data_IF_608878744867
#
_entry.id   IF_608878744867
#
_cell.length_a   1.000
_cell.length_b   1.000
_cell.length_c   1.000
_cell.angle_alpha   90.00
_cell.angle_beta   90.00
_cell.angle_gamma   90.00
#
_symmetry.space_group_name_H-M   'P 1'
#
loop_
_entity.id
_entity.type
_entity.pdbx_description
1 polymer ?
#
# COMPACT_ATOMS: atom_id res chain seq x y z
N UNK A 1 29.85 53.84 8.07
CA UNK A 1 29.85 52.94 6.83
C UNK A 1 29.55 51.51 7.42
N UNK A 2 28.60 50.60 7.41
CA UNK A 2 28.47 49.29 7.77
C UNK A 2 27.07 48.66 8.05
N UNK A 3 26.26 49.91 7.85
CA UNK A 3 24.90 49.19 7.86
C UNK A 3 24.03 47.86 6.97
N UNK A 4 25.00 48.00 6.27
CA UNK A 4 24.30 47.37 4.86
C UNK A 4 25.19 45.79 4.55
N UNK A 5 25.87 45.84 5.66
CA UNK A 5 26.05 44.31 5.55
C UNK A 5 25.43 43.24 6.49
N UNK A 6 24.55 43.72 7.44
CA UNK A 6 24.09 43.20 8.50
C UNK A 6 22.74 42.63 7.91
N UNK A 7 21.96 43.38 7.39
CA UNK A 7 20.97 43.32 6.69
C UNK A 7 20.57 41.70 5.69
N UNK A 8 21.97 41.30 5.00
CA UNK A 8 22.31 40.85 3.99
C UNK A 8 22.51 39.19 5.18
N UNK A 9 22.98 39.32 6.05
CA UNK A 9 23.26 38.12 6.86
C UNK A 9 21.96 38.01 7.72
N UNK A 10 20.85 38.99 8.10
CA UNK A 10 20.17 38.51 8.61
C UNK A 10 18.93 37.61 7.42
N UNK A 11 18.96 38.37 6.40
CA UNK A 11 18.15 37.67 4.76
C UNK A 11 18.91 36.35 4.92
N UNK A 12 20.11 36.35 4.74
CA UNK A 12 20.25 34.67 4.67
C UNK A 12 19.77 33.97 5.86
N UNK A 13 19.91 34.27 6.48
CA UNK A 13 19.70 33.71 8.32
C UNK A 13 18.59 33.16 7.84
N UNK A 14 17.56 34.19 7.75
CA UNK A 14 16.29 33.78 7.75
C UNK A 14 15.62 33.11 6.44
N UNK A 15 16.26 32.91 4.88
CA UNK A 15 16.34 32.58 4.20
C UNK A 15 16.86 30.56 4.18
N UNK A 16 17.65 30.49 4.98
CA UNK A 16 18.06 29.36 5.39
C UNK A 16 17.52 28.88 6.53
N UNK A 17 16.72 29.58 7.34
CA UNK A 17 15.90 28.72 8.18
C UNK A 17 14.49 28.85 7.67
N UNK A 18 14.14 29.26 6.41
CA UNK A 18 12.60 29.14 5.97
C UNK A 18 13.17 28.16 4.91
N UNK A 19 14.33 27.74 4.71
CA UNK A 19 14.47 26.19 3.76
C UNK A 19 14.98 25.52 4.87
N UNK A 20 15.42 25.38 6.50
CA UNK A 20 15.12 24.61 7.03
C UNK A 20 13.77 24.28 7.96
N UNK A 21 12.89 25.20 7.86
CA UNK A 21 11.42 25.24 8.12
C UNK A 21 10.15 24.49 6.95
N UNK A 22 10.66 24.87 5.80
CA UNK A 22 10.34 23.73 5.25
C UNK A 22 10.87 22.52 5.39
N UNK A 23 10.23 21.81 6.97
CA UNK A 23 10.28 20.31 7.14
C UNK A 23 9.49 19.78 6.25
N UNK A 24 9.99 18.89 5.28
CA UNK A 24 9.24 18.44 4.04
C UNK A 24 8.47 16.82 4.62
N UNK A 25 7.14 17.47 4.72
CA UNK A 25 6.30 16.55 4.86
C UNK A 25 5.68 16.20 2.99
N UNK A 26 7.04 15.46 2.40
CA UNK A 26 6.60 15.12 1.30
C UNK A 26 5.92 13.59 1.15
N UNK A 27 4.39 13.70 1.19
CA UNK A 27 3.72 12.50 0.46
C UNK A 27 4.20 12.05 -0.19
N UNK A 28 3.65 10.39 -0.57
CA UNK A 28 4.29 9.84 -2.25
C UNK A 28 2.59 9.43 -2.20
N UNK A 29 2.53 9.48 -3.35
CA UNK A 29 1.02 9.11 -3.39
C UNK A 29 0.99 7.55 -4.52
N UNK A 30 0.97 6.26 -4.28
CA UNK A 30 1.03 4.98 -5.07
C UNK A 30 -0.52 5.22 -5.90
N UNK A 31 -0.13 4.81 -7.02
CA UNK A 31 -1.15 4.76 -8.26
C UNK A 31 -2.34 3.03 -8.08
N UNK A 32 -2.28 2.40 -7.69
CA UNK A 32 -2.51 0.94 -7.51
C UNK A 32 -2.31 0.11 -8.49
N UNK A 33 -1.43 0.62 -9.20
CA UNK A 33 -0.96 -0.18 -10.68
C UNK A 33 -0.37 -1.67 -9.46
N UNK A 34 -0.71 -2.89 -10.40
CA UNK A 34 -0.07 -4.25 -9.61
C UNK A 34 1.33 -4.15 -9.43
N UNK A 35 2.70 -3.04 -9.85
CA UNK A 35 3.45 -2.99 -9.54
C UNK A 35 3.82 -2.12 -8.70
N UNK A 36 2.92 -1.51 -8.06
CA UNK A 36 3.01 -0.16 -7.30
C UNK A 36 3.18 -0.56 -5.83
N UNK A 37 4.43 -0.27 -5.19
CA UNK A 37 4.80 -0.33 -3.58
C UNK A 37 5.63 0.45 -3.52
N UNK A 38 6.26 0.84 -2.38
CA UNK A 38 6.92 1.18 -1.14
C UNK A 38 7.79 0.74 -0.78
N UNK A 39 8.86 0.72 -0.55
CA UNK A 39 10.00 -0.03 0.38
C UNK A 39 10.30 0.93 1.58
N UNK A 40 10.56 0.62 2.47
CA UNK A 40 11.08 1.11 3.62
C UNK A 40 11.98 0.19 4.36
N UNK A 41 12.92 0.87 4.80
CA UNK A 41 14.14 -0.32 5.52
C UNK A 41 13.12 -1.03 6.55
N UNK A 42 13.71 -2.39 7.17
CA UNK A 42 12.71 -3.66 8.31
C UNK A 42 12.26 -2.87 9.69
N UNK A 43 11.08 -3.37 10.04
CA UNK A 43 10.83 -2.66 11.25
C UNK A 43 11.61 -3.38 12.26
N UNK A 44 12.71 -3.10 13.18
CA UNK A 44 13.13 -3.47 14.43
C UNK A 44 11.55 -3.40 15.70
N UNK A 45 10.67 -4.38 15.43
CA UNK A 45 9.58 -4.36 16.58
C UNK A 45 9.87 -4.74 18.30
N UNK A 46 11.15 -5.47 17.83
CA UNK A 46 11.17 -6.12 19.61
C UNK A 46 9.67 -6.27 20.13
N UNK A 47 9.81 -6.51 21.90
CA UNK A 47 8.73 -6.35 22.63
C UNK A 47 8.05 -5.54 23.10
N UNK A 48 8.82 -4.50 22.32
CA UNK A 48 7.95 -2.80 22.64
C UNK A 48 8.51 -2.39 22.24
N UNK A 49 7.53 -1.78 20.80
CA UNK A 49 7.47 -1.11 19.41
C UNK A 49 6.25 -0.10 18.71
N UNK A 50 6.44 0.56 17.86
CA UNK A 50 5.68 1.67 17.19
C UNK A 50 6.05 1.65 15.93
N UNK A 51 4.79 1.24 15.05
CA UNK A 51 4.95 1.80 13.70
C UNK A 51 3.49 2.38 13.33
N UNK A 52 4.24 3.91 12.58
CA UNK A 52 2.39 4.29 12.64
C UNK A 52 3.15 5.30 10.96
N UNK A 53 2.00 5.31 10.41
CA UNK A 53 1.61 6.45 9.18
C UNK A 53 0.94 6.73 8.96
N UNK A 54 0.49 8.20 7.90
CA UNK A 54 -0.44 9.04 7.97
C UNK A 54 -1.10 8.27 6.30
N UNK A 55 -2.09 7.92 6.09
CA UNK A 55 -2.88 7.74 4.82
C UNK A 55 -3.77 8.50 4.21
N UNK A 56 -4.33 8.79 2.77
CA UNK A 56 -5.53 9.41 2.58
C UNK A 56 -5.95 7.89 1.37
N UNK A 57 -7.34 8.22 1.17
CA UNK A 57 -7.32 6.94 -0.11
C UNK A 57 -9.34 7.67 -0.62
N UNK A 58 -10.22 6.97 -1.40
CA UNK A 58 -11.04 6.79 -1.58
C UNK A 58 -11.44 5.87 -2.19
N UNK A 59 -10.20 4.39 -1.89
CA UNK A 59 -10.77 3.02 -2.08
C UNK A 59 -11.03 2.63 -1.10
N UNK A 60 -12.01 1.81 -0.68
CA UNK A 60 -12.48 0.89 0.39
C UNK A 60 -11.67 -0.43 0.98
N UNK A 61 -10.65 -0.65 -0.29
CA UNK A 61 -10.01 -1.92 0.20
C UNK A 61 -8.88 -1.89 -0.74
N UNK A 62 -7.76 -2.35 0.08
CA UNK A 62 -6.01 -1.95 -0.36
C UNK A 62 -5.59 -2.78 0.76
N UNK A 63 -4.31 -3.27 0.23
CA UNK A 63 -3.18 -3.76 1.16
C UNK A 63 -2.05 -2.46 1.20
N UNK A 64 -2.53 -1.79 2.69
CA UNK A 64 -1.85 -0.96 2.99
C UNK A 64 -0.15 -1.04 3.64
N UNK A 65 0.03 -2.18 4.47
CA UNK A 65 1.52 -1.95 5.18
C UNK A 65 1.63 -3.79 4.90
N UNK A 66 2.65 -4.25 4.62
CA UNK A 66 2.74 -5.26 4.98
C UNK A 66 4.71 -5.73 5.04
N UNK A 67 4.65 -6.76 6.16
CA UNK A 67 5.94 -7.15 6.21
C UNK A 67 5.79 -7.89 7.21
N UNK A 68 7.38 -8.74 7.82
CA UNK A 68 7.45 -10.63 7.92
C UNK A 68 9.05 -10.67 8.62
N UNK A 69 9.27 -11.87 9.04
CA UNK A 69 10.56 -11.93 9.49
C UNK A 69 11.35 -12.94 8.73
N UNK A 70 11.32 -12.73 7.12
CA UNK A 70 12.00 -13.03 5.89
C UNK A 70 11.05 -14.14 5.57
N UNK A 71 9.91 -14.06 5.72
CA UNK A 71 8.89 -15.07 5.00
C UNK A 71 8.91 -16.55 5.72
N UNK A 72 9.26 -16.53 6.90
CA UNK A 72 9.17 -17.85 8.01
C UNK A 72 7.36 -17.87 8.56
N UNK A 73 6.82 -17.08 9.52
CA UNK A 73 6.15 -17.06 10.13
C UNK A 73 5.48 -16.43 10.71
N UNK A 74 6.09 -15.43 11.08
CA UNK A 74 5.76 -13.86 11.87
C UNK A 74 5.39 -12.46 10.90
N UNK A 75 4.66 -12.28 10.85
CA UNK A 75 4.33 -11.47 9.85
C UNK A 75 3.12 -10.00 10.73
N UNK A 76 3.36 -8.98 10.16
CA UNK A 76 2.15 -7.81 9.98
C UNK A 76 1.36 -7.84 8.85
N UNK A 77 0.36 -7.81 8.70
CA UNK A 77 -0.36 -7.23 7.14
C UNK A 77 -1.71 -6.22 8.15
N UNK A 78 -1.57 -5.02 7.68
CA UNK A 78 -2.75 -3.73 7.71
C UNK A 78 -3.37 -3.87 6.04
N UNK A 79 -4.99 -3.86 5.42
CA UNK A 79 -5.26 -3.16 4.86
C UNK A 79 -6.75 -2.74 5.24
N UNK A 80 -7.44 -2.04 3.82
CA UNK A 80 -8.81 -1.43 3.91
C UNK A 80 -9.37 -2.56 3.93
N UNK A 81 -10.89 -2.79 4.31
CA UNK A 81 -11.74 -3.69 3.88
C UNK A 81 -13.25 -3.06 4.43
N UNK A 82 -13.56 -2.82 3.46
CA UNK A 82 -14.83 -2.09 3.55
C UNK A 82 -14.98 -0.93 4.51
N UNK A 83 -13.72 -0.04 4.11
CA UNK A 83 -13.66 0.99 4.10
C UNK A 83 -13.40 1.02 5.93
N UNK A 84 -12.60 0.33 6.48
CA UNK A 84 -12.22 0.22 8.10
C UNK A 84 -10.74 -0.88 8.01
N UNK A 85 -10.32 -0.09 8.53
CA UNK A 85 -8.85 -0.88 8.27
C UNK A 85 -8.26 -2.05 9.50
N UNK A 86 -8.16 -3.35 8.69
CA UNK A 86 -8.21 -4.46 9.17
C UNK A 86 -6.58 -4.98 9.28
N UNK A 87 -5.76 -4.90 11.09
CA UNK A 87 -4.62 -6.14 11.18
C UNK A 87 -4.57 -6.95 11.33
N UNK A 88 -3.97 -7.85 10.62
CA UNK A 88 -3.64 -9.07 10.41
C UNK A 88 -2.11 -9.91 10.78
N UNK A 89 -2.38 -10.68 11.76
CA UNK A 89 -1.07 -10.56 12.37
C UNK A 89 -0.55 -11.97 12.91
N UNK A 90 0.71 -12.81 12.70
CA UNK A 90 1.10 -13.57 13.81
C UNK A 90 2.56 -13.54 14.60
N UNK A 91 2.70 -13.99 15.37
CA UNK A 91 3.88 -14.04 16.66
C UNK A 91 4.19 -15.43 16.69
N UNK A 92 4.49 -16.08 16.05
CA UNK A 92 4.33 -17.74 16.41
C UNK A 92 3.01 -18.60 17.21
N UNK A 93 2.32 -17.33 17.98
CA UNK A 93 0.81 -17.90 18.73
C UNK A 93 -0.31 -18.56 17.77
N UNK A 94 -0.38 -18.22 16.41
CA UNK A 94 -0.95 -18.00 15.69
C UNK A 94 -1.93 -17.06 15.01
N UNK A 95 -2.74 -17.39 13.88
CA UNK A 95 -3.34 -15.38 13.39
C UNK A 95 -4.33 -15.38 14.64
N UNK A 96 -4.15 -13.39 14.67
CA UNK A 96 -4.99 -13.00 15.28
C UNK A 96 -5.42 -11.60 14.43
N UNK A 97 -6.43 -10.97 14.43
CA UNK A 97 -7.22 -10.06 13.97
C UNK A 97 -7.66 -8.67 14.56
N UNK A 98 -7.41 -7.42 14.52
CA UNK A 98 -7.89 -6.52 15.12
C UNK A 98 -8.60 -5.57 13.63
N UNK A 99 -9.82 -4.80 14.18
CA UNK A 99 -10.35 -4.00 12.87
C UNK A 99 -10.72 -2.57 13.97
N UNK A 100 -10.23 -1.56 13.27
CA UNK A 100 -10.03 0.03 13.91
C UNK A 100 -10.64 1.02 12.47
N UNK A 101 -11.75 2.05 13.12
CA UNK A 101 -11.98 3.13 12.39
C UNK A 101 -12.94 2.40 11.34
N UNK A 102 -13.26 3.34 10.63
CA UNK A 102 -14.54 3.72 9.08
C UNK A 102 -14.59 4.53 8.63
N UNK A 103 -15.28 4.12 7.12
CA UNK A 103 -15.01 5.45 6.24
C UNK A 103 -14.12 5.46 6.16
N UNK A 104 -12.99 5.09 6.35
CA UNK A 104 -11.69 5.80 6.37
C UNK A 104 -10.98 5.68 5.11
N UNK A 105 -12.08 6.05 3.61
CA UNK A 105 -11.73 6.20 2.13
C UNK A 105 -12.51 7.30 1.64
N UNK A 106 -12.67 8.65 2.84
CA UNK A 106 -13.63 9.78 2.16
C UNK A 106 -12.53 11.10 2.49
N UNK A 107 -11.42 10.76 1.60
CA UNK A 107 -10.24 11.78 1.21
C UNK A 107 -9.92 12.26 1.87
N UNK A 108 -9.72 11.97 3.32
CA UNK A 108 -9.40 13.01 4.30
C UNK A 108 -7.73 12.05 5.03
N UNK A 109 -6.82 12.63 5.67
CA UNK A 109 -6.06 12.20 5.90
C UNK A 109 -6.38 11.68 7.30
N UNK A 110 -5.98 10.01 7.67
CA UNK A 110 -5.78 8.96 8.51
C UNK A 110 -4.91 8.91 9.15
N UNK A 111 -4.81 8.29 10.55
CA UNK A 111 -3.39 8.19 11.13
C UNK A 111 -3.38 7.00 11.72
N UNK A 112 -2.75 5.75 11.41
CA UNK A 112 -2.47 4.95 11.24
C UNK A 112 -1.34 3.98 12.57
N UNK A 113 -1.71 3.50 13.43
CA UNK A 113 -0.76 3.33 14.45
C UNK A 113 -0.70 1.79 14.87
N UNK A 114 0.13 0.86 15.19
CA UNK A 114 0.41 -0.19 15.43
C UNK A 114 1.70 0.16 16.73
N UNK A 115 1.32 -0.92 17.72
CA UNK A 115 2.03 -0.34 19.28
C UNK A 115 1.87 -1.87 19.71
N UNK A 116 3.51 -2.19 19.98
CA UNK A 116 3.79 -3.50 20.84
C UNK A 116 3.84 -3.01 22.16
N UNK A 117 3.72 -3.92 22.82
CA UNK A 117 3.67 -3.99 24.37
C UNK A 117 3.95 -5.63 24.89
N UNK A 118 5.22 -5.93 24.88
CA UNK A 118 5.19 -7.47 25.11
C UNK A 118 4.18 -8.45 24.35
N UNK A 119 3.20 -9.12 24.86
CA UNK A 119 2.06 -9.88 24.30
C UNK A 119 0.90 -9.01 24.04
N UNK A 120 0.91 -7.46 24.23
CA UNK A 120 -0.23 -6.76 23.60
C UNK A 120 0.33 -6.28 22.41
N UNK A 121 -0.66 -6.67 21.66
CA UNK A 121 -0.30 -5.31 20.02
C UNK A 121 -2.03 -4.87 20.00
N UNK A 122 -1.43 -3.53 19.89
CA UNK A 122 -2.92 -2.36 19.58
C UNK A 122 -2.33 -2.15 18.08
N UNK A 123 -3.85 -2.22 17.73
CA UNK A 123 -4.18 -0.80 16.58
C UNK A 123 -4.61 0.37 17.07
N UNK A 124 -4.25 1.55 16.30
CA UNK A 124 -4.70 2.71 16.86
C UNK A 124 -4.95 3.33 15.25
N UNK A 125 -6.31 4.13 14.69
CA UNK A 125 -6.81 4.34 13.75
C UNK A 125 -7.42 5.44 13.97
N UNK A 126 -6.68 7.07 13.41
CA UNK A 126 -7.11 8.19 14.56
C UNK A 126 -7.47 7.94 16.19
N UNK A 127 -8.79 8.43 16.53
CA UNK A 127 -9.41 8.12 18.03
C UNK A 127 -9.68 6.36 18.35
N UNK A 128 -9.76 5.31 17.19
CA UNK A 128 -10.40 3.78 17.76
C UNK A 128 -9.10 3.63 18.16
N UNK A 129 -9.09 2.57 19.36
CA UNK A 129 -8.40 1.52 20.01
C UNK A 129 -8.95 0.02 20.01
N UNK A 130 -7.85 -0.74 19.43
CA UNK A 130 -8.33 -1.98 19.18
C UNK A 130 -7.26 -2.82 19.99
N UNK A 131 -7.07 -3.90 20.62
CA UNK A 131 -5.91 -4.22 21.27
C UNK A 131 -6.78 -6.51 21.11
N UNK A 132 -5.19 -6.65 21.07
CA UNK A 132 -5.09 -8.15 21.50
C UNK A 132 -4.01 -8.71 22.03
N UNK A 133 -4.19 -9.71 22.79
CA UNK A 133 -3.02 -10.39 23.43
C UNK A 133 -2.71 -11.51 22.55
N UNK A 134 -1.39 -11.79 22.23
CA UNK A 134 -1.05 -12.87 21.48
C UNK A 134 -0.82 -14.27 22.27
N UNK A 135 -1.48 -15.00 22.00
CA UNK A 135 -1.17 -16.35 22.57
C UNK A 135 0.01 -17.25 22.62
N UNK A 136 0.24 -17.86 23.27
CA UNK A 136 1.58 -18.59 23.08
C UNK A 136 2.54 -18.19 24.23
N UNK A 137 4.14 -18.65 24.24
CA UNK A 137 4.77 -18.59 24.60
C UNK A 137 6.01 -17.66 23.75
N UNK A 138 5.84 -17.53 22.62
CA UNK A 138 6.86 -16.45 21.68
C UNK A 138 5.43 -14.90 21.75
N UNK A 139 6.29 -13.81 21.32
CA UNK A 139 5.84 -12.62 21.05
C UNK A 139 6.89 -11.92 20.63
N UNK A 140 8.35 -12.47 20.10
CA UNK A 140 9.30 -11.56 19.41
C UNK A 140 8.68 -11.60 18.03
N UNK A 141 8.99 -10.32 16.80
CA UNK A 141 8.45 -10.65 15.66
C UNK A 141 9.76 -10.59 15.37
N UNK A 142 10.21 -11.91 14.48
CA UNK A 142 11.19 -12.51 13.83
C UNK A 142 12.47 -12.26 14.71
N UNK A 143 13.38 -11.38 13.78
CA UNK A 143 15.17 -11.49 14.49
C UNK A 143 15.10 -9.85 13.22
N UNK A 144 16.00 -8.98 13.97
CA UNK A 144 16.13 -7.86 13.73
C UNK A 144 17.19 -8.03 12.31
N UNK A 145 18.12 -9.25 12.16
CA UNK A 145 18.46 -9.59 10.99
C UNK A 145 18.05 -9.87 9.76
N UNK A 146 16.74 -10.85 10.23
CA UNK A 146 16.06 -11.54 8.92
C UNK A 146 14.83 -11.04 8.90
N UNK A 147 14.46 -10.01 9.52
CA UNK A 147 13.21 -9.39 8.97
C UNK A 147 13.11 -8.13 7.78
N UNK A 148 12.00 -8.62 6.92
CA UNK A 148 12.21 -8.33 5.59
C UNK A 148 11.81 -6.85 5.76
N UNK A 149 11.90 -5.90 4.93
CA UNK A 149 11.76 -4.75 5.27
C UNK A 149 9.75 -4.33 4.98
N UNK A 150 9.63 -3.11 5.42
CA UNK A 150 8.40 -2.81 5.57
C UNK A 150 7.85 -2.66 4.16
N UNK A 151 6.76 -3.16 3.48
CA UNK A 151 6.65 -2.79 2.14
C UNK A 151 4.98 -2.22 2.84
N UNK A 152 4.55 -0.83 1.56
CA UNK A 152 3.39 0.27 1.76
C UNK A 152 2.82 -0.27 0.53
N UNK A 153 1.86 -0.05 0.90
CA UNK A 153 0.91 -0.29 -0.87
C UNK A 153 0.81 -1.26 -1.89
N UNK A 154 1.71 -2.02 -1.50
CA UNK A 154 1.97 -3.33 -2.17
C UNK A 154 3.03 -4.05 -1.99
N UNK A 155 3.23 -5.49 -2.94
CA UNK A 155 4.49 -6.15 -2.83
C UNK A 155 4.94 -5.74 -4.21
N UNK A 156 6.45 -6.02 -4.31
CA UNK A 156 7.16 -6.24 -5.82
C UNK A 156 6.51 -7.26 -6.44
N UNK A 157 6.31 -7.59 -7.88
CA UNK A 157 5.97 -8.14 -8.78
C UNK A 157 7.00 -9.24 -8.70
N UNK A 158 7.81 -9.49 -8.95
CA UNK A 158 8.55 -10.49 -8.47
C UNK A 158 8.52 -11.57 -7.30
N UNK A 159 7.62 -11.57 -5.92
CA UNK A 159 7.47 -11.97 -5.51
C UNK A 159 6.22 -13.38 -5.76
N UNK A 160 5.32 -12.70 -7.29
CA UNK A 160 4.30 -13.81 -7.37
C UNK A 160 5.11 -15.62 -8.54
N UNK A 161 5.96 -15.01 -8.78
CA UNK A 161 7.12 -16.27 -8.55
C UNK A 161 7.44 -17.20 -7.82
N UNK A 162 8.01 -16.50 -6.35
CA UNK A 162 8.59 -16.89 -5.63
C UNK A 162 7.18 -16.44 -4.57
N UNK A 163 6.11 -17.18 -3.78
CA UNK A 163 5.44 -16.50 -3.01
C UNK A 163 5.97 -16.97 -1.47
N UNK A 164 6.43 -18.15 -1.47
CA UNK A 164 7.04 -19.26 -0.43
C UNK A 164 8.10 -18.40 0.07
N UNK A 165 8.51 -16.93 -0.29
CA UNK A 165 9.26 -15.93 0.43
C UNK A 165 8.81 -14.93 1.46
N UNK A 166 7.26 -15.24 1.30
CA UNK A 166 6.30 -14.65 1.88
C UNK A 166 5.62 -15.46 3.63
N UNK A 167 6.05 -14.58 4.44
CA UNK A 167 5.30 -15.61 5.44
C UNK A 167 3.67 -15.62 5.73
N UNK A 168 3.38 -14.83 5.06
CA UNK A 168 1.67 -14.88 4.00
C UNK A 168 1.76 -14.51 2.80
N UNK A 169 1.56 -15.79 2.05
CA UNK A 169 1.65 -15.76 0.70
C UNK A 169 -0.17 -15.11 -0.13
N UNK A 170 -0.69 -15.01 0.69
CA UNK A 170 -2.45 -14.41 0.32
C UNK A 170 -2.11 -12.72 0.05
N UNK A 171 -1.15 -12.34 1.20
CA UNK A 171 -0.75 -10.63 1.05
C UNK A 171 -0.75 -10.58 -0.74
N UNK A 172 0.07 -10.86 -1.42
CA UNK A 172 0.22 -10.46 -2.85
C UNK A 172 -0.99 -10.40 -3.31
N UNK A 173 -1.63 -10.95 -3.49
CA UNK A 173 -3.20 -11.00 -3.60
C UNK A 173 -3.98 -9.92 -3.36
N UNK A 174 -4.06 -9.23 -2.57
CA UNK A 174 -4.55 -7.97 -2.23
C UNK A 174 -4.71 -7.37 -3.25
N UNK A 175 -5.83 -6.39 -3.39
CA UNK A 175 -5.73 -4.97 -4.07
C UNK A 175 -4.86 -4.07 -3.42
N UNK A 176 -3.57 -3.52 -4.50
CA UNK A 176 -3.03 -2.58 -4.32
C UNK A 176 -3.67 -1.50 -3.66
N UNK A 177 -2.89 -0.46 -2.82
CA UNK A 177 -3.54 0.55 -2.22
C UNK A 177 -3.12 1.59 -3.40
N UNK A 178 -4.12 2.37 -3.50
CA UNK A 178 -4.10 3.70 -4.19
C UNK A 178 -4.70 4.96 -3.15
N UNK A 179 -3.59 6.07 -3.32
CA UNK A 179 -3.34 6.72 -2.46
C UNK A 179 -3.10 7.34 -2.14
N UNK A 180 -2.52 8.87 -0.88
CA UNK A 180 -1.34 9.31 -0.25
C UNK A 180 -0.99 8.64 0.98
N UNK A 181 0.35 8.58 1.07
CA UNK A 181 1.04 8.02 2.09
C UNK A 181 2.08 8.98 2.71
N UNK A 182 2.17 9.64 4.23
CA UNK A 182 3.45 10.34 4.67
C UNK A 182 3.74 9.28 6.17
N UNK A 183 4.09 10.46 6.75
CA UNK A 183 4.81 10.24 7.90
C UNK A 183 5.20 8.67 8.41
N UNK A 184 5.47 7.75 7.53
CA UNK A 184 5.81 6.21 8.00
C UNK A 184 7.31 6.39 9.01
N UNK A 185 6.75 6.40 10.43
CA UNK A 185 7.84 6.33 10.77
C UNK A 185 8.00 4.88 12.07
N UNK A 186 8.86 4.76 12.33
CA UNK A 186 9.53 3.59 13.00
C UNK A 186 10.52 2.76 13.55
N UNK A 187 10.91 2.25 14.48
CA UNK A 187 12.53 2.09 14.78
C UNK A 187 13.03 1.10 14.19
N UNK A 188 14.51 1.69 13.03
CA UNK A 188 15.14 0.40 12.10
C UNK A 188 16.52 -0.31 12.72
N UNK A 189 16.90 -0.18 12.22
CA UNK A 189 18.40 -0.79 12.28
C UNK A 189 19.08 -0.60 13.67
N UNK A 190 18.73 1.00 13.45
CA UNK A 190 19.69 1.66 14.54
C UNK A 190 18.70 2.13 15.59
N UNK A 191 17.76 1.48 16.01
CA UNK A 191 16.81 1.39 17.18
C UNK A 191 15.64 2.39 17.62
N UNK A 192 16.21 3.68 16.53
CA UNK A 192 15.62 5.42 17.18
C UNK A 192 14.44 5.10 16.01
N UNK A 193 13.49 5.47 16.85
CA UNK A 193 11.66 5.32 15.91
C UNK A 193 12.19 7.36 15.73
N UNK A 194 11.81 6.96 14.32
CA UNK A 194 12.18 8.27 13.35
C UNK A 194 11.13 7.81 11.95
N UNK A 195 11.14 9.50 11.18
CA UNK A 195 10.53 8.41 9.76
C UNK A 195 11.57 8.21 9.23
N UNK A 196 10.91 7.29 8.44
CA UNK A 196 12.41 6.12 7.21
C UNK A 196 12.27 6.89 6.21
N UNK A 197 13.22 6.67 5.38
CA UNK A 197 13.59 6.99 3.84
C UNK A 197 13.13 5.71 2.95
N UNK A 198 12.53 6.23 2.23
CA UNK A 198 11.91 5.77 1.17
C UNK A 198 13.23 4.91 0.42
N UNK A 199 13.57 3.30 0.27
CA UNK A 199 14.41 2.60 -0.22
C UNK A 199 14.60 2.60 -1.74
N UNK A 200 12.99 1.92 -2.14
CA UNK A 200 12.73 1.50 -3.55
C UNK A 200 11.32 1.99 -3.76
N UNK A 201 11.27 1.99 -4.82
CA UNK A 201 9.71 2.23 -5.20
C UNK A 201 9.10 1.57 -6.52
N UNK A 202 7.99 1.45 -7.00
CA UNK A 202 7.73 1.36 -8.45
C UNK A 202 6.07 1.57 -8.26
N UNK A 203 5.52 2.39 -9.13
CA UNK A 203 4.35 3.37 -9.55
C UNK A 203 4.20 4.21 -8.39
N UNK A 204 4.91 5.38 -7.94
CA UNK A 204 4.92 5.83 -6.88
C UNK A 204 4.96 7.55 -7.39
N UNK A 205 4.21 8.53 -6.96
CA UNK A 205 4.78 9.66 -7.63
C UNK A 205 4.78 10.60 -6.49
N UNK A 206 6.21 11.54 -6.39
CA UNK A 206 5.99 12.67 -5.40
C UNK A 206 4.71 13.37 -5.18
N UNK A 207 3.53 13.43 -4.57
CA UNK A 207 2.76 15.04 -3.92
C UNK A 207 3.96 16.13 -3.91
N UNK A 208 3.57 16.93 -5.49
CA UNK A 208 4.40 18.00 -5.89
C UNK A 208 4.37 18.98 -4.68
N UNK A 209 5.69 19.39 -3.90
CA UNK A 209 5.81 20.48 -3.01
C UNK A 209 5.70 21.71 -3.15
N UNK A 210 4.29 21.69 -4.27
CA UNK A 210 3.97 23.12 -4.88
C UNK A 210 2.48 22.76 -4.31
N UNK A 211 2.01 23.62 -3.13
CA UNK A 211 0.45 23.79 -3.53
C UNK A 211 0.19 24.72 -4.96
N UNK A 212 -0.70 24.20 -5.31
CA UNK A 212 -1.20 25.04 -6.56
C UNK A 212 -2.32 26.13 -5.58
N UNK A 213 -2.33 26.71 -5.42
CA UNK A 213 -3.55 27.36 -5.02
C UNK A 213 -4.69 27.98 -5.84
N UNK A 214 -6.23 28.15 -5.76
CA UNK A 214 -6.66 28.35 -6.57
C UNK A 214 -6.92 29.86 -6.95
N UNK A 215 -7.28 30.58 -7.89
CA UNK A 215 -7.37 32.22 -7.64
C UNK A 215 -8.12 32.67 -6.60
N UNK A 216 -9.05 31.21 -5.84
CA UNK A 216 -9.37 32.39 -4.60
C UNK A 216 -9.06 31.43 -3.33
N UNK A 217 -7.80 31.03 -3.65
CA UNK A 217 -6.93 30.76 -2.35
C UNK A 217 -6.97 29.16 -1.76
N UNK A 218 -7.57 28.54 -2.23
CA UNK A 218 -7.54 27.02 -1.84
C UNK A 218 -6.80 26.15 -2.21
N UNK A 219 -6.06 25.26 -1.17
CA UNK A 219 -5.24 24.65 -1.42
C UNK A 219 -5.30 23.41 -2.27
N UNK A 220 -4.71 23.70 -3.60
CA UNK A 220 -4.94 22.02 -4.37
C UNK A 220 -3.17 21.44 -4.00
N UNK A 221 -3.68 20.35 -3.51
CA UNK A 221 -2.41 19.12 -3.30
C UNK A 221 -2.27 18.84 -4.88
N UNK A 222 -1.47 19.34 -5.72
CA UNK A 222 -0.85 18.69 -7.40
C UNK A 222 -0.05 17.63 -7.17
N UNK A 223 -0.63 16.49 -6.84
CA UNK A 223 -0.86 15.66 -8.21
C UNK A 223 -1.92 15.64 -8.97
N UNK A 224 -1.59 16.29 -10.32
CA UNK A 224 -3.04 16.22 -10.82
C UNK A 224 -3.65 14.68 -11.32
N UNK A 225 -4.15 14.59 -10.34
CA UNK A 225 -4.76 12.90 -10.42
C UNK A 225 -5.98 12.70 -11.01
N UNK A 226 -5.68 12.97 -12.49
CA UNK A 226 -6.82 13.02 -13.34
C UNK A 226 -8.00 12.04 -12.99
N UNK A 227 -7.68 10.68 -12.49
CA UNK A 227 -8.36 9.72 -12.04
C UNK A 227 -9.69 10.36 -10.90
N UNK A 228 -9.04 11.11 -10.27
CA UNK A 228 -9.91 11.71 -8.91
C UNK A 228 -10.43 12.88 -9.89
N UNK A 229 -10.58 13.53 -10.89
CA UNK A 229 -11.10 14.46 -10.98
C UNK A 229 -12.35 14.04 -12.48
N UNK A 230 -11.60 12.87 -13.29
CA UNK A 230 -12.65 12.32 -14.51
C UNK A 230 -11.61 11.51 -14.44
N UNK A 231 -12.76 10.14 -14.18
CA UNK A 231 -12.08 8.98 -14.63
C UNK A 231 -12.63 8.11 -15.88
N UNK A 232 -11.58 7.91 -16.88
CA UNK A 232 -12.80 7.55 -18.11
C UNK A 232 -12.19 6.09 -17.88
N UNK A 233 -11.88 5.55 -17.66
CA UNK A 233 -11.88 3.51 -17.43
C UNK A 233 -13.75 3.44 -16.58
N UNK A 234 -14.03 2.59 -17.86
CA UNK A 234 -15.35 2.17 -18.03
C UNK A 234 -15.14 0.51 -17.50
N UNK A 235 -16.38 -0.09 -16.93
CA UNK A 235 -16.78 -1.65 -16.55
C UNK A 235 -16.05 -1.65 -15.59
N UNK A 236 -15.65 -0.83 -14.64
CA UNK A 236 -14.71 -1.14 -13.38
C UNK A 236 -13.25 -1.03 -13.75
N UNK A 237 -12.77 -0.85 -14.75
CA UNK A 237 -11.27 -0.51 -14.67
C UNK A 237 -10.51 0.21 -14.24
N UNK A 238 -9.28 0.24 -13.70
CA UNK A 238 -8.63 0.63 -12.61
C UNK A 238 -8.10 1.75 -12.88
N UNK A 239 -8.50 3.02 -12.94
CA UNK A 239 -7.83 4.30 -13.44
C UNK A 239 -6.34 4.59 -12.59
N UNK A 240 -5.33 4.68 -13.40
CA UNK A 240 -4.19 4.44 -13.29
C UNK A 240 -3.71 6.22 -14.06
N UNK A 241 -3.29 7.55 -12.76
CA UNK A 241 -3.18 8.47 -13.33
C UNK A 241 -1.53 8.49 -13.49
N UNK A 242 -1.13 8.91 -14.98
CA UNK A 242 0.33 9.06 -14.96
C UNK A 242 0.65 10.28 -15.29
N UNK A 243 2.17 10.81 -15.41
CA UNK A 243 3.00 12.38 -16.13
C UNK A 243 2.04 12.00 -17.35
N UNK A 244 1.71 11.52 -18.12
CA UNK A 244 1.31 11.27 -19.57
C UNK A 244 -0.44 11.42 -19.48
N UNK A 245 -1.04 11.26 -18.30
CA UNK A 245 -2.57 11.19 -18.58
C UNK A 245 -3.21 9.98 -17.69
N UNK A 246 -4.82 9.59 -17.38
CA UNK A 246 -4.83 9.20 -16.78
C UNK A 246 -5.10 7.38 -18.08
N UNK A 247 -4.45 6.29 -17.68
CA UNK A 247 -4.45 5.10 -18.21
C UNK A 247 -5.18 3.97 -17.48
N UNK A 248 -6.39 3.13 -17.98
CA UNK A 248 -7.06 1.97 -17.35
C UNK A 248 -6.49 0.93 -17.26
N UNK A 249 -6.66 -0.11 -16.23
CA UNK A 249 -6.29 -1.18 -16.42
C UNK A 249 -7.38 -1.80 -16.30
N UNK A 250 -7.57 -3.02 -17.00
CA UNK A 250 -8.67 -3.81 -17.73
C UNK A 250 -8.44 -5.35 -17.13
N UNK A 251 -7.48 -5.46 -16.48
CA UNK A 251 -6.99 -6.53 -16.18
C UNK A 251 -7.90 -7.39 -15.42
N UNK A 252 -8.46 -6.94 -14.17
CA UNK A 252 -9.45 -7.58 -12.92
C UNK A 252 -10.58 -7.67 -13.68
N UNK A 253 -10.89 -7.14 -14.89
CA UNK A 253 -12.43 -7.20 -15.39
C UNK A 253 -12.68 -8.25 -16.68
N UNK A 254 -13.52 -8.31 -17.38
CA UNK A 254 -14.02 -9.27 -18.52
C UNK A 254 -13.53 -7.96 -19.78
N UNK A 255 -12.88 -6.76 -19.84
CA UNK A 255 -13.03 -6.08 -20.99
C UNK A 255 -11.78 -5.65 -21.34
N UNK A 256 -11.06 -5.41 -22.38
CA UNK A 256 -10.29 -4.99 -22.77
C UNK A 256 -10.50 -3.52 -23.55
N UNK A 257 -9.20 -3.00 -24.08
CA UNK A 257 -9.46 -1.67 -25.12
C UNK A 257 -9.08 -0.29 -23.40
N UNK A 258 -8.50 0.50 -24.42
CA UNK A 258 -7.65 2.24 -23.84
C UNK A 258 -8.71 2.03 -22.40
N UNK A 259 -9.90 2.37 -22.21
CA UNK A 259 -11.10 2.58 -21.67
C UNK A 259 -11.57 1.42 -21.04
N UNK A 260 -11.03 -0.06 -21.15
CA UNK A 260 -11.67 -0.98 -20.99
C UNK A 260 -13.39 -0.71 -21.30
N UNK A 261 -13.24 -0.74 -22.56
CA UNK A 261 -14.78 -0.82 -23.19
C UNK A 261 -15.27 -1.35 -24.37
N UNK A 262 -14.27 -2.58 -24.80
CA UNK A 262 -14.35 -3.17 -25.10
C UNK A 262 -14.90 -4.89 -24.29
N UNK A 263 -15.80 -5.68 -24.59
CA UNK A 263 -15.87 -6.90 -24.05
C UNK A 263 -15.14 -7.89 -24.72
N UNK A 264 -13.80 -8.80 -23.97
CA UNK A 264 -13.05 -9.15 -23.92
C UNK A 264 -13.59 -10.39 -24.74
N UNK A 265 -13.91 -10.58 -25.81
CA UNK A 265 -14.13 -11.84 -27.27
C UNK A 265 -13.40 -13.10 -26.47
N UNK A 266 -14.60 -14.06 -25.77
CA UNK A 266 -13.89 -15.35 -25.86
C UNK A 266 -13.72 -15.65 -27.36
N UNK A 267 -12.69 -15.51 -28.55
CA UNK A 267 -12.44 -15.21 -29.93
C UNK A 267 -11.46 -16.94 -29.24
N UNK A 268 -11.90 -18.06 -28.73
CA UNK A 268 -11.32 -19.59 -29.31
C UNK A 268 -10.94 -20.33 -27.53
N UNK A 269 -11.83 -20.43 -27.09
CA UNK A 269 -11.47 -21.94 -26.24
C UNK A 269 -12.51 -22.73 -26.61
N UNK A 270 -13.79 -22.09 -27.21
CA UNK A 270 -14.96 -23.46 -27.41
C UNK A 270 -15.10 -24.56 -28.54
N UNK A 271 -14.09 -25.02 -28.88
CA UNK A 271 -13.72 -25.52 -29.81
C UNK A 271 -12.66 -26.98 -29.75
N UNK A 272 -12.36 -26.85 -28.65
CA UNK A 272 -11.66 -27.62 -27.83
C UNK A 272 -12.31 -28.73 -26.86
N UNK A 273 -13.56 -28.03 -26.26
CA UNK A 273 -14.39 -28.57 -25.71
C UNK A 273 -15.55 -29.71 -25.39
N UNK A 274 -16.07 -29.17 -27.30
CA UNK A 274 -16.75 -30.24 -28.21
C UNK A 274 -16.10 -31.00 -28.89
N UNK A 275 -14.82 -31.19 -29.23
CA UNK A 275 -14.19 -32.39 -29.36
C UNK A 275 -14.17 -33.36 -28.94
N UNK A 276 -13.28 -33.36 -27.47
CA UNK A 276 -13.67 -34.18 -26.19
C UNK A 276 -15.01 -34.90 -26.06
N UNK A 277 -16.50 -34.42 -26.50
CA UNK A 277 -17.31 -35.19 -26.01
C UNK A 277 -17.83 -36.18 -27.41
N UNK A 278 -17.36 -35.56 -28.51
CA UNK A 278 -17.71 -36.31 -30.39
C UNK A 278 -17.14 -37.70 -29.91
N UNK A 279 -15.65 -37.51 -29.61
CA UNK A 279 -14.48 -38.85 -29.22
C UNK A 279 -15.02 -39.78 -27.75
N UNK A 280 -15.89 -39.16 -26.71
CA UNK A 280 -16.05 -40.04 -26.19
C UNK A 280 -17.55 -40.81 -26.01
N UNK A 281 -18.38 -40.08 -27.18
CA UNK A 281 -19.61 -40.90 -27.38
C UNK A 281 -19.47 -42.12 -28.60
N UNK A 282 -18.23 -42.40 -28.96
CA UNK A 282 -18.07 -43.19 -30.12
C UNK A 282 -17.54 -44.74 -29.70
N UNK A 283 -16.54 -44.63 -28.05
CA UNK A 283 -15.76 -45.57 -27.57
C UNK A 283 -16.96 -46.64 -27.04
N UNK A 284 -18.28 -46.38 -26.63
CA UNK A 284 -18.95 -46.92 -25.68
C UNK A 284 -20.26 -47.72 -26.65
N UNK A 285 -19.71 -48.08 -28.01
CA UNK A 285 -21.21 -48.30 -28.88
C UNK A 285 -20.83 -49.65 -29.81
N UNK A 286 -20.00 -50.68 -28.85
CA UNK A 286 -19.58 -51.53 -29.81
C UNK A 286 -19.40 -53.14 -29.02
N UNK A 287 -20.84 -53.56 -28.93
CA UNK A 287 -21.03 -54.88 -28.09
C UNK A 287 -21.10 -55.78 -30.10
N UNK A 288 -20.00 -56.40 -30.26
CA UNK A 288 -19.67 -57.69 -31.00
C UNK A 288 -20.25 -58.53 -30.43
N UNK A 289 -20.97 -59.24 -31.20
CA UNK A 289 -21.49 -60.75 -30.73
C UNK A 289 -20.40 -61.73 -30.25
#
# INVERSE_FOLDING_TARGET
MNFSTSIGSFLLRLLVLHHLWICLCSSFILDGSPTSFAQFPRWLAGLNGTLSLQFRTREPNGLLLYTDDGGTYDFFEVKLVEGNARLRFNLGGGTAILSAGKNLHDSQWHTLKITRNAEETILTVDADVQKRLTAGPDYLFGNATTNSAVLIGGLPSWYGSKLSLLALPSAFFEPRFRGAVKDVVFASDDGIQKAQELQESQGIRTASLHPQYTPNGEEVLAADDHCEKDNPCLNGGACISTDGGPICDCRATDYEGDLCEQSESFAGSDSVFLASLTVYRLAKGKKIV
#
